data_IF_950901937228
#
_entry.id   IF_950901937228
#
_cell.length_a   1.000
_cell.length_b   1.000
_cell.length_c   1.000
_cell.angle_alpha   90.00
_cell.angle_beta   90.00
_cell.angle_gamma   90.00
#
_symmetry.space_group_name_H-M   'P 1'
#
loop_
_entity.id
_entity.type
_entity.pdbx_description
1 polymer ?
#
# COMPACT_ATOMS: atom_id res chain seq x y z
N UNK A 1 -5.39 12.28 -11.69
CA UNK A 1 -4.71 12.35 -10.39
C UNK A 1 -5.00 10.76 -10.08
N UNK A 2 -5.93 9.97 -10.33
CA UNK A 2 -5.88 8.49 -9.36
C UNK A 2 -5.19 7.44 -9.85
N UNK A 3 -4.55 7.48 -11.43
CA UNK A 3 -3.61 6.84 -11.66
C UNK A 3 -2.31 6.92 -11.51
N UNK A 4 -2.21 7.93 -11.14
CA UNK A 4 -0.45 8.51 -10.47
C UNK A 4 -0.04 8.72 -9.55
N UNK A 5 -1.17 8.72 -8.39
CA UNK A 5 -1.32 8.13 -7.17
C UNK A 5 -0.06 7.19 -6.79
N UNK A 6 -0.84 6.10 -6.83
CA UNK A 6 -0.47 4.91 -6.72
C UNK A 6 0.69 4.39 -7.11
N UNK A 7 1.05 4.59 -8.26
CA UNK A 7 3.09 4.62 -8.76
C UNK A 7 3.98 5.28 -8.08
N UNK A 8 3.43 6.81 -7.83
CA UNK A 8 4.27 7.61 -6.91
C UNK A 8 4.57 6.83 -5.51
N UNK A 9 3.25 6.19 -4.48
CA UNK A 9 3.10 5.84 -3.32
C UNK A 9 3.26 4.67 -2.98
N UNK A 10 3.42 4.09 -4.08
CA UNK A 10 4.05 2.35 -4.59
C UNK A 10 5.32 1.86 -4.98
N UNK A 11 5.71 2.70 -4.98
CA UNK A 11 7.60 3.15 -5.56
C UNK A 11 8.37 2.28 -4.20
N UNK A 12 8.71 1.75 -4.30
CA UNK A 12 10.03 1.18 -3.30
C UNK A 12 9.68 -0.17 -2.60
N UNK A 13 8.25 -0.22 -2.73
CA UNK A 13 7.41 -1.11 -1.85
C UNK A 13 8.04 -2.17 -1.56
N UNK A 14 8.65 -3.50 -2.54
CA UNK A 14 9.35 -4.30 -1.52
C UNK A 14 10.44 -3.62 -0.39
N UNK A 15 10.66 -2.86 -0.84
CA UNK A 15 12.03 -2.03 0.70
C UNK A 15 10.71 -1.43 1.96
N UNK A 16 9.75 -0.76 1.98
CA UNK A 16 9.17 -0.91 2.56
C UNK A 16 7.78 -1.31 3.09
N UNK A 17 7.49 -2.73 2.46
CA UNK A 17 6.45 -3.43 2.62
C UNK A 17 6.51 -3.99 3.80
N UNK A 18 7.12 -4.49 4.39
CA UNK A 18 7.52 -4.55 5.89
C UNK A 18 6.76 -3.79 6.56
N UNK A 19 6.58 -2.24 6.88
CA UNK A 19 6.38 -1.41 7.17
C UNK A 19 4.87 -1.17 7.46
N UNK A 20 4.01 -2.13 6.18
CA UNK A 20 2.79 -2.20 6.62
C UNK A 20 2.24 -2.68 7.70
N UNK A 21 3.09 -3.36 8.31
CA UNK A 21 3.10 -4.04 10.01
C UNK A 21 2.39 -3.02 11.54
N UNK A 22 2.75 -1.67 10.73
CA UNK A 22 2.59 -0.73 11.72
C UNK A 22 1.84 0.26 11.25
N UNK A 23 0.55 -0.01 11.96
CA UNK A 23 -0.96 0.98 12.07
C UNK A 23 -0.46 2.26 12.07
N UNK A 24 1.01 2.66 12.19
CA UNK A 24 0.96 4.34 11.69
C UNK A 24 1.46 4.47 10.84
N UNK A 25 2.13 3.91 9.69
CA UNK A 25 2.41 3.70 8.54
C UNK A 25 1.15 3.62 7.70
N UNK A 26 0.43 2.76 7.60
CA UNK A 26 -0.83 2.52 7.40
C UNK A 26 -1.85 3.56 7.13
N UNK A 27 -1.68 4.34 8.35
CA UNK A 27 -2.39 5.60 8.74
C UNK A 27 -2.15 7.05 7.79
N UNK A 28 -0.62 7.20 7.67
CA UNK A 28 0.06 8.31 7.03
C UNK A 28 -0.02 7.72 5.69
N UNK A 29 -0.17 6.67 5.01
CA UNK A 29 -0.69 6.49 3.71
C UNK A 29 -1.84 6.31 3.26
N UNK A 30 -2.82 5.85 4.01
CA UNK A 30 -3.95 6.82 4.03
C UNK A 30 -5.05 8.24 4.61
N UNK A 31 -3.74 9.08 4.93
CA UNK A 31 -3.85 10.30 5.31
C UNK A 31 -3.71 11.02 4.13
N UNK A 32 -2.56 10.55 2.87
CA UNK A 32 -1.87 10.97 1.78
C UNK A 32 -3.20 10.72 0.76
N UNK A 33 -3.64 9.30 0.80
CA UNK A 33 -5.02 9.02 -0.11
C UNK A 33 -5.75 10.05 0.00
N UNK A 34 -6.29 10.29 1.06
CA UNK A 34 -7.59 10.83 1.43
C UNK A 34 -7.53 12.31 0.95
N UNK A 35 -6.41 12.93 1.06
CA UNK A 35 -6.21 14.17 0.51
C UNK A 35 -6.53 14.20 -0.70
N UNK A 36 -5.59 13.15 -1.74
CA UNK A 36 -6.14 13.54 -3.01
C UNK A 36 -7.76 12.85 -2.90
N UNK A 37 -8.40 12.07 -2.57
CA UNK A 37 -9.32 11.53 -2.94
C UNK A 37 -10.23 12.91 -2.51
N UNK A 38 -10.17 13.64 -1.50
CA UNK A 38 -10.73 14.79 -1.31
C UNK A 38 -10.95 15.92 -2.50
N UNK A 39 -9.54 15.82 -3.32
CA UNK A 39 -9.42 17.10 -4.07
C UNK A 39 -9.75 16.58 -5.32
N UNK A 40 -9.92 15.41 -5.11
CA UNK A 40 -10.84 14.51 -6.69
C UNK A 40 -12.27 14.52 -6.96
N UNK A 41 -13.05 14.09 -5.46
CA UNK A 41 -14.50 14.20 -5.33
C UNK A 41 -14.92 15.28 -5.00
N UNK A 42 -14.59 16.84 -4.78
CA UNK A 42 -15.21 17.63 -3.91
C UNK A 42 -15.71 17.42 -2.30
N UNK A 43 -15.08 16.18 -1.99
CA UNK A 43 -16.40 15.73 -0.70
C UNK A 43 -16.14 16.70 0.65
N UNK A 44 -16.88 16.66 1.83
CA UNK A 44 -16.70 17.50 2.70
C UNK A 44 -15.46 16.94 3.74
N UNK A 45 -14.66 17.69 3.99
CA UNK A 45 -13.71 17.38 4.92
C UNK A 45 -13.82 16.38 6.14
N UNK A 46 -15.35 16.11 6.49
CA UNK A 46 -15.89 15.37 7.37
C UNK A 46 -16.08 13.41 6.97
N UNK A 47 -16.21 13.65 5.31
CA UNK A 47 -16.59 12.22 5.01
C UNK A 47 -15.30 11.68 5.46
N UNK A 48 -16.12 10.04 5.82
CA UNK A 48 -15.30 9.01 5.92
C UNK A 48 -14.23 9.09 4.94
N UNK A 49 -13.32 8.37 5.06
CA UNK A 49 -11.86 7.91 4.37
C UNK A 49 -12.40 6.84 3.50
N UNK A 50 -13.01 6.06 3.67
CA UNK A 50 -13.24 4.92 2.92
C UNK A 50 -14.08 5.61 1.81
N UNK A 51 -14.97 5.99 2.10
CA UNK A 51 -16.15 6.66 1.44
C UNK A 51 -15.74 7.73 0.48
N UNK A 52 -14.54 8.63 1.00
CA UNK A 52 -14.09 9.76 -0.27
C UNK A 52 -13.30 8.63 -1.27
N UNK A 53 -12.52 7.09 -0.86
CA UNK A 53 -11.77 6.33 -1.91
C UNK A 53 -12.83 6.36 -2.80
N UNK A 54 -14.04 5.50 -2.11
CA UNK A 54 -15.14 4.82 -3.11
C UNK A 54 -15.22 5.90 -4.48
N UNK A 55 -15.77 6.82 -3.86
CA UNK A 55 -16.30 8.17 -4.78
C UNK A 55 -15.13 8.63 -5.52
N UNK A 56 -13.64 8.53 -5.08
CA UNK A 56 -12.53 8.82 -6.01
C UNK A 56 -12.09 7.45 -6.99
N UNK A 57 -13.10 6.31 -6.78
CA UNK A 57 -12.94 5.34 -7.57
C UNK A 57 -11.19 5.08 -6.86
N UNK A 58 -10.43 4.81 -6.03
CA UNK A 58 -9.31 4.19 -5.58
C UNK A 58 -9.39 3.11 -4.33
N UNK A 59 -8.95 2.63 -4.21
CA UNK A 59 -8.76 1.07 -3.85
C UNK A 59 -7.37 1.41 -2.71
N UNK A 60 -7.90 1.27 -1.30
CA UNK A 60 -7.03 1.39 -0.52
C UNK A 60 -5.41 1.15 -0.74
N UNK A 61 -3.93 1.56 -0.48
CA UNK A 61 -3.05 1.97 -0.78
C UNK A 61 -2.60 0.71 -0.06
N UNK A 62 -2.79 0.70 1.22
CA UNK A 62 -2.83 -0.63 1.92
C UNK A 62 -2.90 -1.88 1.84
N UNK A 63 -3.83 -2.08 1.21
CA UNK A 63 -4.28 -3.18 0.19
C UNK A 63 -3.29 -3.36 -0.85
N UNK A 64 -3.25 -2.49 -2.14
CA UNK A 64 -2.61 -2.64 -2.92
C UNK A 64 -1.52 -2.47 -2.86
N UNK A 65 -0.78 -2.09 -1.88
CA UNK A 65 1.31 -2.79 -1.73
C UNK A 65 0.81 -4.05 -1.34
N UNK A 66 0.34 -4.88 -0.30
CA UNK A 66 0.64 -5.98 -0.16
C UNK A 66 0.44 -6.58 -1.39
N UNK A 67 -0.55 -6.46 -2.19
CA UNK A 67 -0.35 -7.58 -3.41
C UNK A 67 0.41 -7.44 -4.06
N UNK A 68 0.88 -5.95 -4.40
CA UNK A 68 1.91 -6.04 -5.01
C UNK A 68 3.23 -6.35 -4.65
N UNK A 69 3.52 -6.33 -3.45
CA UNK A 69 4.57 -7.20 -2.58
C UNK A 69 4.20 -8.48 -2.85
N UNK A 70 3.30 -9.24 -2.47
CA UNK A 70 3.20 -10.69 -3.27
C UNK A 70 3.95 -11.38 -4.46
N UNK A 71 2.53 -10.41 -5.50
CA UNK A 71 3.28 -10.33 -6.71
C UNK A 71 4.72 -10.23 -7.07
N UNK A 72 5.24 -9.18 -6.55
CA UNK A 72 6.81 -9.28 -6.76
C UNK A 72 7.31 -10.26 -6.49
N UNK A 73 7.42 -10.66 -4.99
CA UNK A 73 7.64 -12.01 -4.82
C UNK A 73 7.01 -13.45 -6.06
N UNK A 74 5.94 -13.48 -6.19
CA UNK A 74 6.17 -14.59 -6.78
C UNK A 74 6.51 -14.42 -8.50
N UNK A 75 6.61 -13.25 -8.78
CA UNK A 75 7.62 -13.35 -10.39
C UNK A 75 9.05 -13.25 -9.97
N UNK A 76 9.35 -13.46 -8.95
CA UNK A 76 11.02 -13.62 -8.93
C UNK A 76 11.63 -12.29 -9.23
N UNK A 77 10.98 -11.38 -9.35
CA UNK A 77 12.05 -9.95 -9.89
C UNK A 77 12.74 -9.28 -8.12
N UNK A 78 12.33 -9.83 -7.20
CA UNK A 78 12.90 -9.56 -5.83
C UNK A 78 14.34 -10.28 -5.54
N UNK A 79 14.55 -11.25 -6.21
CA UNK A 79 15.66 -12.21 -5.37
C UNK A 79 16.57 -11.91 -4.58
N UNK A 80 17.03 -10.28 -5.00
CA UNK A 80 18.35 -9.49 -4.51
C UNK A 80 18.25 -8.82 -3.85
N UNK A 81 16.58 -8.41 -3.23
CA UNK A 81 16.33 -7.12 -2.98
C UNK A 81 15.57 -7.88 -1.33
N UNK A 82 15.67 -9.09 -1.00
CA UNK A 82 14.81 -9.73 -0.05
C UNK A 82 15.53 -9.71 1.56
N UNK A 83 16.19 -9.49 1.49
CA UNK A 83 16.95 -9.33 2.74
C UNK A 83 16.07 -8.46 3.97
N UNK A 84 15.27 -7.19 3.31
CA UNK A 84 14.68 -6.47 4.27
C UNK A 84 12.92 -7.24 4.62
N UNK A 85 12.61 -8.52 3.78
CA UNK A 85 11.63 -9.19 3.75
C UNK A 85 12.07 -10.49 4.18
N UNK A 86 13.14 -11.00 4.25
CA UNK A 86 13.78 -11.88 5.15
C UNK A 86 13.38 -12.49 6.01
N UNK A 87 12.58 -11.62 7.31
CA UNK A 87 11.91 -12.04 8.44
C UNK A 87 10.82 -11.98 8.48
N UNK A 88 9.85 -12.27 7.25
CA UNK A 88 8.44 -12.39 7.35
C UNK A 88 8.19 -11.40 7.14
N UNK A 89 6.51 -11.21 6.70
CA UNK A 89 5.68 -10.24 7.11
C UNK A 89 4.26 -10.91 7.56
N UNK A 90 4.21 -10.49 8.93
CA UNK A 90 2.97 -10.91 9.80
C UNK A 90 1.87 -10.82 9.47
N UNK A 91 1.43 -9.70 8.16
CA UNK A 91 0.37 -9.69 7.65
C UNK A 91 0.17 -10.40 5.94
N UNK A 92 1.34 -11.86 5.61
CA UNK A 92 1.54 -12.64 4.72
C UNK A 92 1.91 -13.63 5.40
N UNK A 93 1.43 -14.62 5.98
CA UNK A 93 2.21 -15.93 6.55
C UNK A 93 2.69 -17.04 5.41
N UNK A 94 1.78 -16.13 3.98
CA UNK A 94 2.63 -16.96 2.79
C UNK A 94 3.99 -16.61 2.47
N UNK A 95 3.94 -15.73 2.87
CA UNK A 95 5.99 -14.75 2.32
C UNK A 95 6.37 -15.26 3.91
N UNK A 96 6.42 -16.26 4.37
CA UNK A 96 6.83 -16.78 6.20
C UNK A 96 7.75 -18.13 5.65
N UNK A 97 7.54 -18.56 4.61
CA UNK A 97 7.70 -19.79 4.12
C UNK A 97 9.09 -19.93 3.20
N UNK A 98 9.69 -18.61 3.34
CA UNK A 98 10.55 -18.26 1.89
C UNK A 98 12.19 -18.72 2.80
N UNK A 99 12.87 -19.61 3.50
CA UNK A 99 14.06 -19.61 3.46
C UNK A 99 15.15 -19.75 2.19
#
# INVERSE_FOLDING_TARGET
WGKALEPMMLNGVAVWGKALERKTVVKQLRSVQRKAALAMTGCFKTTKTEVALALAGLTPVDLVAKELVVLQYSHGTLRGRMEELRDGCAWSPHLAFVR
#
